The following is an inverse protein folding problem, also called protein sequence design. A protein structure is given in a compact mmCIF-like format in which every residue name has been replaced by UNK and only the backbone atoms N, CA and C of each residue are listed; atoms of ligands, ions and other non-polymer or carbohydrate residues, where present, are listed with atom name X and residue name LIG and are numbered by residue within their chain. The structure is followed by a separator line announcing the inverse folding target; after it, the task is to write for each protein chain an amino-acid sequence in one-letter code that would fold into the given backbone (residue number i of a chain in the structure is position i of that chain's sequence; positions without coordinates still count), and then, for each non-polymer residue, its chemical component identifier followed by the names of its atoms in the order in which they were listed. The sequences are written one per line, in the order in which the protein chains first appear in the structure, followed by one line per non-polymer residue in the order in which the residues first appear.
data_IF_575626362997
#
_entry.id   IF_575626362997
#
_cell.length_a   1.000
_cell.length_b   1.000
_cell.length_c   1.000
_cell.angle_alpha   90.00
_cell.angle_beta   90.00
_cell.angle_gamma   90.00
#
_symmetry.space_group_name_H-M   'P 1'
#
loop_
_entity.id
_entity.type
_entity.pdbx_description
1 polymer ?
#
# COMPACT_ATOMS: atom_id res chain seq x y z
N UNK A 1 23.21 2.03 -32.02
CA UNK A 1 23.11 3.73 -30.83
C UNK A 1 21.92 3.64 -30.13
N UNK A 2 22.24 3.05 -28.75
CA UNK A 2 21.00 2.88 -27.69
C UNK A 2 21.07 4.78 -27.39
N UNK A 3 19.99 5.16 -27.75
CA UNK A 3 19.19 6.09 -26.84
C UNK A 3 19.14 6.25 -25.73
N UNK A 4 19.74 6.86 -24.44
CA UNK A 4 20.34 6.81 -23.07
C UNK A 4 18.48 7.40 -22.83
N UNK A 5 17.31 6.51 -22.25
CA UNK A 5 15.92 7.36 -21.86
C UNK A 5 16.29 8.16 -21.12
N UNK A 6 16.09 9.16 -21.36
CA UNK A 6 15.49 10.25 -20.49
C UNK A 6 15.22 10.12 -19.48
N UNK A 7 15.64 10.04 -18.06
CA UNK A 7 14.95 9.83 -16.68
C UNK A 7 14.02 11.39 -17.11
N UNK A 8 12.87 11.22 -16.62
CA UNK A 8 11.63 12.04 -16.38
C UNK A 8 11.74 12.41 -15.11
N UNK A 9 12.08 13.87 -14.75
CA UNK A 9 12.23 14.21 -13.68
C UNK A 9 10.95 13.83 -12.72
N UNK A 10 11.60 13.29 -11.88
CA UNK A 10 10.74 12.37 -10.76
C UNK A 10 10.12 13.77 -9.61
N UNK A 11 8.94 14.04 -9.32
CA UNK A 11 7.90 15.19 -8.75
C UNK A 11 8.46 14.35 -7.17
N UNK A 12 8.60 13.20 -6.96
CA UNK A 12 8.22 12.66 -5.84
C UNK A 12 8.59 11.40 -5.96
N UNK A 13 9.51 11.21 -4.72
CA UNK A 13 10.26 10.10 -4.41
C UNK A 13 9.92 9.44 -2.80
N UNK A 14 8.98 8.40 -2.61
CA UNK A 14 9.24 7.75 -0.99
C UNK A 14 9.80 6.30 -1.25
N UNK A 15 10.79 6.09 -0.12
CA UNK A 15 10.97 4.68 0.08
C UNK A 15 10.29 4.31 1.53
N UNK A 16 9.22 3.28 1.73
CA UNK A 16 9.17 3.05 2.98
C UNK A 16 10.00 1.91 4.15
N UNK A 17 10.99 2.15 4.19
CA UNK A 17 11.59 1.74 5.07
C UNK A 17 11.38 1.14 6.58
N UNK A 18 11.81 0.00 7.20
CA UNK A 18 11.64 -0.53 8.40
C UNK A 18 12.05 0.47 9.47
N UNK A 19 11.15 1.14 10.58
CA UNK A 19 11.96 1.63 11.50
C UNK A 19 12.31 0.90 12.59
N UNK A 20 13.23 1.88 13.54
CA UNK A 20 14.01 1.23 13.95
C UNK A 20 13.63 -0.27 15.00
N UNK A 21 12.84 0.35 15.58
CA UNK A 21 12.46 -0.68 16.55
C UNK A 21 12.49 -2.32 15.70
N UNK A 22 11.47 -1.90 14.87
CA UNK A 22 11.34 -3.38 14.10
C UNK A 22 12.61 -4.38 14.00
N UNK A 23 13.77 -4.04 14.14
CA UNK A 23 15.11 -4.38 14.16
C UNK A 23 15.42 -5.19 15.66
N UNK A 24 15.01 -4.51 16.50
CA UNK A 24 14.90 -5.28 17.83
C UNK A 24 13.67 -6.39 18.07
N UNK A 25 12.90 -6.16 17.16
CA UNK A 25 11.98 -7.47 16.97
C UNK A 25 12.49 -8.31 16.57
N UNK A 26 13.25 -8.40 15.13
CA UNK A 26 13.71 -9.00 14.61
C UNK A 26 14.82 -10.08 15.15
N UNK A 27 15.68 -9.24 15.93
CA UNK A 27 16.90 -10.10 16.98
C UNK A 27 16.22 -10.92 17.87
N UNK A 28 15.10 -10.54 18.63
CA UNK A 28 14.38 -11.16 19.22
C UNK A 28 13.97 -12.46 19.04
N UNK A 29 13.44 -12.11 17.67
CA UNK A 29 12.54 -13.53 17.04
C UNK A 29 13.99 -14.32 16.73
N UNK A 30 14.94 -14.35 15.94
CA UNK A 30 16.23 -14.49 15.60
C UNK A 30 17.00 -15.74 16.85
N UNK A 31 17.12 -14.60 17.94
CA UNK A 31 17.23 -15.71 19.45
C UNK A 31 16.63 -16.78 19.74
N UNK A 32 15.17 -16.29 19.77
CA UNK A 32 14.28 -17.36 20.25
C UNK A 32 14.21 -18.63 19.43
N UNK A 33 14.60 -18.11 18.34
CA UNK A 33 15.03 -19.35 16.68
C UNK A 33 16.04 -20.16 17.29
N UNK A 34 16.94 -19.51 17.35
CA UNK A 34 18.26 -20.10 17.81
C UNK A 34 18.01 -20.97 18.98
N UNK A 35 18.06 -20.64 19.77
CA UNK A 35 17.78 -21.40 21.09
C UNK A 35 16.72 -22.28 21.13
N UNK A 36 15.18 -22.09 20.85
CA UNK A 36 14.64 -23.35 20.29
C UNK A 36 14.84 -24.69 19.61
N UNK A 37 15.98 -24.33 18.53
CA UNK A 37 16.21 -25.19 17.29
C UNK A 37 17.52 -26.00 18.00
N UNK A 38 18.83 -25.64 19.01
CA UNK A 38 19.59 -25.71 19.78
C UNK A 38 20.03 -25.76 21.17
N UNK A 39 19.32 -25.97 21.64
CA UNK A 39 19.50 -25.41 23.25
C UNK A 39 20.47 -26.28 23.96
N UNK A 40 21.26 -27.61 23.37
CA UNK A 40 22.29 -27.67 24.17
C UNK A 40 23.69 -27.42 23.02
N UNK A 41 23.70 -27.12 22.65
CA UNK A 41 24.79 -26.41 21.40
C UNK A 41 25.09 -25.34 21.35
N UNK A 42 25.95 -24.34 21.97
CA UNK A 42 26.18 -23.02 21.76
C UNK A 42 26.66 -22.65 20.52
N UNK A 43 27.46 -23.72 19.53
CA UNK A 43 27.93 -22.80 18.36
C UNK A 43 26.46 -22.88 17.52
N UNK A 44 26.43 -24.36 17.19
CA UNK A 44 25.01 -24.59 16.23
C UNK A 44 23.85 -23.58 16.80
N UNK A 45 23.36 -23.09 18.12
CA UNK A 45 22.75 -21.73 18.45
C UNK A 45 23.14 -20.11 18.02
N UNK A 46 24.37 -20.55 17.92
CA UNK A 46 24.98 -19.40 17.53
C UNK A 46 24.70 -18.55 15.88
N UNK A 47 24.85 -19.96 15.35
CA UNK A 47 24.98 -20.00 13.70
C UNK A 47 23.65 -20.07 13.06
N UNK A 48 22.60 -20.56 13.93
CA UNK A 48 20.41 -19.95 13.71
C UNK A 48 20.49 -18.53 14.02
N UNK A 49 20.71 -18.43 14.71
CA UNK A 49 20.56 -16.83 15.21
C UNK A 49 21.14 -15.88 14.01
N UNK A 50 22.43 -16.53 13.83
CA UNK A 50 22.96 -15.30 12.43
C UNK A 50 22.55 -15.50 11.31
N UNK A 51 21.58 -16.77 10.65
CA UNK A 51 21.52 -16.86 9.64
C UNK A 51 19.87 -16.47 9.58
N UNK A 52 19.02 -16.89 10.46
CA UNK A 52 18.01 -16.40 10.99
C UNK A 52 17.79 -14.52 10.72
N UNK A 53 18.87 -13.92 11.66
CA UNK A 53 18.82 -12.84 11.71
C UNK A 53 19.30 -12.03 9.98
N UNK A 54 20.02 -12.75 9.28
CA UNK A 54 20.21 -12.43 7.87
C UNK A 54 19.01 -12.29 7.13
N UNK A 55 18.53 -13.56 7.35
CA UNK A 55 17.72 -13.69 6.08
C UNK A 55 16.50 -12.94 6.76
N UNK A 56 15.92 -12.43 7.92
CA UNK A 56 14.81 -11.22 8.00
C UNK A 56 15.53 -9.56 7.75
N UNK A 57 17.14 -9.33 7.83
CA UNK A 57 17.02 -8.40 7.10
C UNK A 57 17.13 -8.47 5.60
N UNK A 58 17.36 -9.11 5.13
CA UNK A 58 17.50 -9.43 3.56
C UNK A 58 15.87 -9.32 3.34
N UNK A 59 14.98 -9.80 4.11
CA UNK A 59 13.73 -9.85 3.51
C UNK A 59 12.99 -8.71 3.58
N UNK A 60 13.24 -7.91 4.48
CA UNK A 60 12.83 -6.43 5.30
C UNK A 60 13.56 -5.76 4.24
N UNK A 61 14.13 -5.68 3.88
CA UNK A 61 15.23 -4.80 3.04
C UNK A 61 14.42 -4.91 1.66
N UNK A 62 14.48 -5.75 0.90
CA UNK A 62 13.97 -6.37 -0.50
C UNK A 62 12.86 -6.39 -0.67
N UNK A 63 11.51 -6.41 0.82
CA UNK A 63 10.54 -6.13 0.19
C UNK A 63 9.70 -4.89 0.63
N UNK A 64 10.93 -3.59 0.83
CA UNK A 64 10.59 -2.37 1.10
C UNK A 64 10.02 -1.31 -0.20
N UNK A 65 8.98 -0.89 -0.16
CA UNK A 65 7.84 -0.54 -1.50
C UNK A 65 8.57 0.66 -1.50
N UNK A 66 8.80 1.00 -3.06
CA UNK A 66 9.49 2.12 -3.30
C UNK A 66 7.94 3.16 -4.07
N UNK A 67 7.49 4.59 -3.52
CA UNK A 67 6.76 5.04 -4.04
C UNK A 67 6.85 6.03 -4.80
N UNK A 68 6.65 6.09 -6.24
CA UNK A 68 7.46 7.41 -7.09
C UNK A 68 6.11 7.72 -8.04
N UNK A 69 6.71 9.05 -8.03
CA UNK A 69 5.76 9.79 -9.37
C UNK A 69 6.09 10.83 -10.05
N UNK A 70 5.91 10.66 -11.47
CA UNK A 70 6.81 11.00 -12.16
C UNK A 70 5.45 11.90 -12.83
N UNK A 71 5.88 12.71 -14.03
CA UNK A 71 4.56 13.51 -14.71
C UNK A 71 3.65 12.81 -15.28
N UNK A 72 4.30 11.44 -15.87
CA UNK A 72 3.06 10.64 -17.15
C UNK A 72 2.73 9.33 -15.81
N UNK A 73 3.52 8.84 -14.86
CA UNK A 73 3.00 8.08 -13.92
C UNK A 73 3.37 7.91 -12.62
N UNK A 74 2.30 6.97 -11.61
CA UNK A 74 2.43 6.47 -11.02
C UNK A 74 2.83 5.25 -10.58
N UNK A 75 3.91 5.19 -9.81
CA UNK A 75 4.55 3.82 -9.38
C UNK A 75 4.60 3.29 -7.96
N UNK A 76 4.17 2.25 -7.80
CA UNK A 76 3.82 1.55 -5.80
C UNK A 76 4.32 0.66 -6.35
N UNK A 77 5.70 0.49 -5.70
CA UNK A 77 6.37 -1.19 -5.24
C UNK A 77 6.83 -1.37 -6.30
N UNK A 78 6.25 -2.76 -7.20
CA UNK A 78 5.96 -3.47 -8.29
C UNK A 78 4.88 -2.75 -9.69
N UNK A 79 3.91 -1.83 -9.39
CA UNK A 79 2.86 -1.72 -9.98
C UNK A 79 3.46 0.09 -10.70
N UNK A 80 2.51 0.00 -11.58
CA UNK A 80 2.94 1.16 -12.68
C UNK A 80 1.87 1.51 -13.40
N UNK A 81 0.90 3.24 -13.35
CA UNK A 81 0.25 3.35 -13.81
C UNK A 81 0.55 4.51 -14.36
N UNK A 82 -0.34 4.84 -15.76
CA UNK A 82 -0.20 6.49 -16.38
C UNK A 82 -1.52 6.95 -15.43
N UNK A 83 -0.72 8.62 -15.24
CA UNK A 83 -1.68 9.87 -14.82
C UNK A 83 -2.63 9.66 -15.21
N UNK A 84 -2.80 9.62 -16.49
CA UNK A 84 -3.92 10.05 -17.57
C UNK A 84 -5.33 8.88 -17.02
N UNK A 85 -4.74 8.00 -16.07
CA UNK A 85 -5.99 6.65 -15.95
C UNK A 85 -6.40 6.62 -14.22
N UNK A 86 -5.46 8.07 -13.32
CA UNK A 86 -6.22 8.43 -12.85
C UNK A 86 -6.85 9.12 -12.16
N UNK A 87 -7.76 8.97 -11.49
CA UNK A 87 -9.48 9.39 -11.09
C UNK A 87 -9.02 10.65 -9.50
N UNK A 88 -10.26 10.14 -8.80
CA UNK A 88 -10.11 11.22 -7.34
C UNK A 88 -8.86 10.33 -5.90
N UNK A 89 -8.25 11.28 -5.89
CA UNK A 89 -7.06 11.18 -5.20
C UNK A 89 -6.92 11.39 -3.36
N UNK A 90 -7.03 10.63 -2.53
CA UNK A 90 -8.19 10.90 -1.26
C UNK A 90 -6.72 10.64 -0.23
N UNK A 91 -6.19 10.91 0.39
CA UNK A 91 -5.35 11.10 2.00
C UNK A 91 -6.22 10.71 3.03
N UNK A 92 -5.86 10.03 3.73
CA UNK A 92 -6.75 9.63 5.31
C UNK A 92 -5.37 8.94 6.08
N UNK A 93 -5.58 9.48 7.74
CA UNK A 93 -4.85 9.66 8.64
C UNK A 93 -5.89 8.83 9.82
N UNK A 94 -5.22 8.05 10.57
CA UNK A 94 -6.37 7.57 11.94
C UNK A 94 -7.24 6.65 11.29
N UNK A 95 -8.32 7.29 12.11
CA UNK A 95 -9.84 6.59 12.17
C UNK A 95 -10.15 6.27 10.39
N UNK A 96 -9.99 7.18 9.81
CA UNK A 96 -10.30 7.20 8.29
C UNK A 96 -9.40 5.96 7.74
N UNK A 97 -8.21 6.15 7.71
CA UNK A 97 -7.10 5.21 7.68
C UNK A 97 -7.05 3.69 7.87
N UNK A 98 -7.84 3.56 9.11
CA UNK A 98 -8.48 2.06 9.50
C UNK A 98 -9.44 1.93 8.98
N UNK A 99 -10.57 2.61 8.39
CA UNK A 99 -11.41 2.29 7.97
C UNK A 99 -11.74 1.74 6.47
N UNK A 100 -10.26 2.28 5.68
CA UNK A 100 -10.13 1.87 4.09
C UNK A 100 -9.79 0.86 4.19
N UNK A 101 -8.35 0.95 5.55
CA UNK A 101 -8.14 -0.69 5.26
C UNK A 101 -8.39 -1.73 5.81
N UNK A 102 -9.11 -1.30 6.47
CA UNK A 102 -10.55 -2.69 7.00
C UNK A 102 -11.80 -2.76 6.54
N UNK A 103 -12.84 -2.16 6.93
CA UNK A 103 -14.48 -2.25 6.23
C UNK A 103 -14.83 -1.42 5.28
N UNK A 104 -14.33 -0.13 4.73
CA UNK A 104 -14.24 -0.40 3.58
C UNK A 104 -13.43 -0.87 2.18
N UNK A 105 -12.77 -1.55 2.84
CA UNK A 105 -12.00 -1.99 1.75
C UNK A 105 -12.47 -3.36 0.71
N UNK A 106 -12.29 -2.82 -0.89
CA UNK A 106 -12.56 -3.74 -1.74
C UNK A 106 -12.17 -4.85 -1.63
N UNK A 107 -12.20 -6.18 -2.35
CA UNK A 107 -11.82 -7.42 -2.45
C UNK A 107 -10.27 -7.26 -4.03
N UNK A 108 -11.08 -6.55 -5.08
CA UNK A 108 -10.05 -6.15 -5.63
C UNK A 108 -9.40 -5.26 -6.13
N UNK A 109 -9.51 -4.11 -5.06
CA UNK A 109 -8.40 -3.39 -4.86
C UNK A 109 -6.78 -3.78 -4.72
N UNK A 110 -6.17 -2.62 -5.55
CA UNK A 110 -4.66 -3.07 -5.20
C UNK A 110 -4.59 -2.31 -3.23
N UNK A 111 -3.35 -3.53 -2.81
CA UNK A 111 -3.33 -2.90 -1.87
C UNK A 111 -1.37 -3.15 -1.76
N UNK A 112 -1.03 -1.96 -1.37
CA UNK A 112 0.36 -1.99 -0.84
C UNK A 112 0.54 -1.54 0.69
N UNK A 113 0.18 -2.27 1.47
CA UNK A 113 0.51 -1.72 3.09
C UNK A 113 1.74 -1.93 3.96
N UNK A 114 2.12 -1.32 4.74
CA UNK A 114 3.03 -1.43 5.69
C UNK A 114 2.64 -0.93 7.09
N UNK A 115 2.44 -2.30 7.82
CA UNK A 115 1.74 -2.38 9.51
C UNK A 115 2.07 -1.55 10.51
N UNK A 116 3.59 -0.40 10.09
CA UNK A 116 4.37 0.30 10.60
C UNK A 116 4.22 2.08 10.24
N UNK A 117 3.16 2.13 8.92
CA UNK A 117 2.67 3.32 8.44
C UNK A 117 1.81 3.26 8.67
N UNK A 118 0.73 4.24 9.47
CA UNK A 118 -0.44 4.72 9.43
C UNK A 118 -1.30 5.07 8.35
N UNK A 119 -0.41 6.61 7.65
CA UNK A 119 -1.48 6.91 6.48
C UNK A 119 -1.44 6.00 5.64
N UNK A 120 -2.87 6.47 5.03
CA UNK A 120 -2.92 5.74 3.28
C UNK A 120 -3.23 6.83 2.55
N UNK A 121 -2.93 6.18 1.22
CA UNK A 121 -3.61 7.46 0.52
C UNK A 121 -4.45 6.05 -0.45
N UNK A 122 -5.91 6.59 -1.27
CA UNK A 122 -6.64 5.88 -2.10
C UNK A 122 -6.73 6.35 -3.03
N UNK A 123 -6.54 6.09 -4.41
CA UNK A 123 -6.57 6.87 -5.51
C UNK A 123 -7.29 5.79 -6.68
N UNK A 124 -8.57 6.17 -6.96
CA UNK A 124 -9.16 5.44 -7.98
C UNK A 124 -8.85 5.70 -9.46
N UNK A 125 -9.10 4.00 -10.07
CA UNK A 125 -8.25 3.82 -11.05
C UNK A 125 -9.50 3.98 -12.31
N UNK A 126 -9.40 4.93 -13.33
CA UNK A 126 -10.34 5.08 -14.41
C UNK A 126 -10.32 4.31 -15.88
N UNK A 127 -8.90 3.44 -15.83
CA UNK A 127 -8.64 2.51 -16.80
C UNK A 127 -9.87 1.44 -17.50
N UNK A 128 -10.29 1.57 -18.50
CA UNK A 128 -11.64 0.36 -18.71
C UNK A 128 -10.82 -0.51 -18.98
N UNK A 129 -10.44 -1.26 -18.80
CA UNK A 129 -8.91 -2.32 -19.09
C UNK A 129 -8.55 -2.68 -17.99
N UNK A 130 -8.86 -2.10 -16.36
CA UNK A 130 -8.19 -2.59 -15.38
C UNK A 130 -9.72 -2.85 -14.61
N UNK A 131 -9.47 -4.15 -13.96
CA UNK A 131 -10.91 -4.37 -13.43
C UNK A 131 -10.62 -3.40 -11.65
N UNK A 132 -9.32 -3.07 -11.29
CA UNK A 132 -9.15 -2.64 -10.05
C UNK A 132 -9.58 -1.17 -9.94
N UNK A 133 -10.74 -0.97 -8.83
CA UNK A 133 -11.39 -0.23 -9.03
C UNK A 133 -10.44 0.97 -8.43
N UNK A 134 -9.96 0.53 -7.16
CA UNK A 134 -8.33 1.69 -6.90
C UNK A 134 -7.57 1.17 -6.18
N UNK A 135 -6.33 2.20 -5.78
CA UNK A 135 -5.09 1.76 -5.44
C UNK A 135 -5.39 2.34 -3.66
N UNK A 136 -4.81 1.62 -2.91
CA UNK A 136 -4.60 1.56 -1.58
C UNK A 136 -3.13 1.24 -0.80
N UNK A 137 -2.50 2.34 -0.47
CA UNK A 137 -1.23 1.86 -0.10
C UNK A 137 -0.42 3.20 0.83
N UNK A 138 0.11 3.09 1.74
CA UNK A 138 0.77 3.75 2.78
C UNK A 138 1.59 4.25 2.61
N UNK A 139 1.56 5.74 2.58
CA UNK A 139 2.87 6.88 2.61
C UNK A 139 2.62 6.98 4.02
N UNK A 140 4.14 7.81 4.61
CA UNK A 140 4.78 8.61 5.19
C UNK A 140 4.44 10.28 5.49
N UNK A 141 4.47 10.31 4.32
CA UNK A 141 4.14 12.13 3.81
C UNK A 141 3.14 12.14 3.38
N UNK A 142 1.58 11.83 3.20
CA UNK A 142 0.57 11.48 2.40
C UNK A 142 -0.05 13.33 1.73
N UNK A 143 0.53 14.56 2.36
CA UNK A 143 0.17 15.42 1.92
C UNK A 143 1.33 15.92 0.79
N UNK A 144 1.80 15.62 0.93
CA UNK A 144 3.11 15.70 -0.29
C UNK A 144 2.62 14.94 -1.31
N UNK A 145 2.41 13.82 -1.02
CA UNK A 145 1.94 12.38 -2.15
C UNK A 145 0.71 13.12 -2.97
N UNK A 146 -0.05 13.44 -1.82
CA UNK A 146 -1.51 14.11 -2.68
C UNK A 146 -1.11 15.34 -3.69
N UNK A 147 -0.39 16.61 -2.95
CA UNK A 147 0.44 17.53 -3.65
C UNK A 147 0.90 17.16 -5.27
N UNK A 148 1.38 16.34 -5.19
CA UNK A 148 2.28 16.23 -6.50
C UNK A 148 0.67 14.65 -7.44
N UNK A 149 -0.32 14.36 -6.83
CA UNK A 149 -1.51 13.78 -7.54
C UNK A 149 -2.51 15.10 -7.89
N UNK A 150 -2.40 16.22 -7.26
CA UNK A 150 -3.51 16.74 -7.56
C UNK A 150 -4.69 16.55 -5.96
N UNK A 151 -4.35 15.75 -5.13
CA UNK A 151 -5.39 15.25 -4.64
C UNK A 151 -6.01 16.06 -3.24
N UNK A 152 -6.95 15.44 -2.02
CA UNK A 152 -7.08 16.22 -0.93
C UNK A 152 -6.87 15.51 -0.04
N UNK A 153 -6.74 16.03 1.27
CA UNK A 153 -7.15 15.07 2.41
C UNK A 153 -8.37 15.02 3.23
N UNK A 154 -8.61 13.47 3.36
CA UNK A 154 -10.10 13.76 3.68
C UNK A 154 -9.68 13.60 5.40
N UNK A 155 -10.61 14.91 6.16
CA UNK A 155 -10.64 15.24 7.12
C UNK A 155 -11.37 14.30 7.95
N UNK A 156 -10.84 13.46 9.12
CA UNK A 156 -11.50 12.81 10.05
C UNK A 156 -12.04 13.94 11.31
N UNK A 157 -13.42 14.02 11.55
CA UNK A 157 -13.76 15.44 12.50
C UNK A 157 -13.75 14.17 13.70
N UNK A 158 -13.12 14.66 14.73
CA UNK A 158 -13.03 13.92 16.41
C UNK A 158 -13.71 13.92 16.90
N UNK A 159 -14.57 14.74 16.75
CA UNK A 159 -16.02 14.89 17.30
C UNK A 159 -17.12 14.28 16.91
N UNK A 160 -16.92 13.41 15.64
CA UNK A 160 -18.03 13.08 14.97
C UNK A 160 -17.59 11.18 14.58
N UNK A 161 -16.61 10.74 15.39
CA UNK A 161 -16.20 9.24 16.00
C UNK A 161 -17.50 8.36 15.31
N UNK A 162 -18.43 8.67 15.61
CA UNK A 162 -19.50 7.66 15.65
C UNK A 162 -20.51 7.62 14.02
N UNK A 163 -20.25 8.77 13.77
CA UNK A 163 -20.46 8.84 12.20
C UNK A 163 -19.90 9.21 11.71
N UNK A 164 -19.90 7.88 10.01
CA UNK A 164 -18.88 7.70 9.38
C UNK A 164 -19.70 8.57 8.26
N UNK A 165 -19.05 10.08 8.58
CA UNK A 165 -19.06 11.34 7.55
C UNK A 165 -18.58 11.08 6.10
N UNK A 166 -19.66 11.33 5.02
CA UNK A 166 -19.92 11.64 3.59
C UNK A 166 -18.40 11.41 3.26
N UNK A 167 -17.27 11.61 3.71
CA UNK A 167 -15.70 11.35 3.29
C UNK A 167 -15.58 9.98 3.71
N UNK A 168 -16.32 8.65 3.91
CA UNK A 168 -16.22 7.57 4.12
C UNK A 168 -16.63 6.90 3.47
N UNK A 169 -18.36 7.61 2.79
CA UNK A 169 -18.79 6.72 1.81
C UNK A 169 -17.56 6.51 0.47
N UNK A 170 -17.91 5.41 -0.40
CA UNK A 170 -17.51 5.52 -1.97
C UNK A 170 -17.93 6.44 -2.63
N UNK A 171 -16.66 7.80 -3.38
CA UNK A 171 -16.74 8.48 -4.08
C UNK A 171 -17.84 8.09 -5.34
N UNK A 172 -18.83 9.65 -6.04
CA UNK A 172 -19.52 8.74 -6.91
C UNK A 172 -18.61 8.10 -8.30
N UNK A 173 -17.42 8.16 -8.25
CA UNK A 173 -16.56 7.48 -9.04
C UNK A 173 -16.31 6.48 -8.72
N UNK A 174 -16.37 6.14 -7.83
CA UNK A 174 -16.07 4.88 -6.86
C UNK A 174 -17.31 3.70 -7.34
N UNK A 175 -18.23 4.65 -6.95
CA UNK A 175 -19.71 3.62 -6.97
C UNK A 175 -19.68 3.10 -8.65
N UNK A 176 -19.46 3.99 -9.32
CA UNK A 176 -20.29 3.87 -10.73
C UNK A 176 -19.14 2.82 -11.06
N UNK A 177 -17.68 2.90 -10.47
CA UNK A 177 -16.96 1.90 -11.25
C UNK A 177 -17.27 0.46 -10.30
N UNK A 178 -17.56 0.22 -9.22
CA UNK A 178 -17.62 -0.99 -8.67
C UNK A 178 -19.04 -1.44 -9.32
N UNK A 179 -20.01 -0.54 -9.14
CA UNK A 179 -21.33 -0.73 -10.24
C UNK A 179 -21.27 -1.51 -11.39
N UNK A 180 -20.09 -0.59 -12.46
CA UNK A 180 -19.66 -1.47 -13.63
C UNK A 180 -18.80 -2.81 -13.63
N UNK A 181 -17.97 -2.76 -12.77
CA UNK A 181 -17.65 -4.60 -12.32
C UNK A 181 -18.56 -5.43 -11.72
N UNK A 182 -19.21 -4.88 -10.91
CA UNK A 182 -20.35 -6.22 -10.56
C UNK A 182 -21.39 -6.41 -11.74
N UNK A 183 -22.15 -5.45 -12.80
CA UNK A 183 -23.02 -5.77 -13.56
C UNK A 183 -21.99 -6.62 -14.62
N UNK A 184 -20.48 -6.44 -15.06
CA UNK A 184 -19.61 -7.15 -16.03
C UNK A 184 -19.99 -8.84 -15.16
N UNK A 185 -19.49 -9.09 -14.35
CA UNK A 185 -19.67 -10.13 -13.31
C UNK A 185 -20.90 -10.59 -13.58
N UNK A 186 -22.22 -9.95 -13.24
CA UNK A 186 -23.45 -10.57 -13.16
C UNK A 186 -23.44 -11.04 -14.56
N UNK A 187 -23.07 -10.48 -15.97
CA UNK A 187 -23.36 -10.69 -17.60
C UNK A 187 -22.46 -12.39 -17.56
N UNK A 188 -21.26 -12.20 -17.45
CA UNK A 188 -20.30 -13.60 -17.27
C UNK A 188 -21.17 -14.56 -16.41
N UNK A 189 -22.02 -14.38 -15.16
CA UNK A 189 -22.60 -15.46 -14.31
C UNK A 189 -23.80 -15.71 -14.95
N UNK A 190 -24.45 -15.20 -15.58
CA UNK A 190 -25.75 -15.84 -16.30
C UNK A 190 -26.01 -16.72 -16.30
N UNK A 191 -27.63 -16.94 -16.47
CA UNK A 191 -27.95 -18.42 -15.54
C UNK A 191 -27.71 -19.58 -16.93
N UNK A 192 -26.54 -20.27 -16.53
CA UNK A 192 -26.58 -21.49 -17.08
C UNK A 192 -27.68 -22.48 -16.96
N UNK A 193 -28.97 -22.24 -17.97
CA UNK A 193 -30.09 -22.97 -18.13
C UNK A 193 -29.43 -24.70 -18.79
#
# INVERSE_FOLDING_TARGET
MSTPSASTPTSYTEKLRAPWWLWLVVAGISIAIGLALSPTNPVLCGILIAVAFIIAVVLLTVSAPTIAVNEQTLSVGRASIERQFLGEVTGHRGESARYERGRGLHGLAFMCFRGWVDPVVKVIITDPRDETPYWLFSTRRPEELIAALGGHMVHSDPDNAGVITEASEPSSLERERLQRIEDAKREETGPQA
#
